data_IF_896835662441
#
_entry.id   IF_896835662441
#
_cell.length_a   1.000
_cell.length_b   1.000
_cell.length_c   1.000
_cell.angle_alpha   90.00
_cell.angle_beta   90.00
_cell.angle_gamma   90.00
#
_symmetry.space_group_name_H-M   'P 1'
#
loop_
_entity.id
_entity.type
_entity.pdbx_description
1 polymer ?
#
# COMPACT_ATOMS: atom_id res chain seq x y z
N UNK A 1 -12.87 18.46 -8.83
CA UNK A 1 -11.93 17.83 -7.99
C UNK A 1 -10.51 18.24 -9.03
N UNK A 2 -9.86 19.32 -7.86
CA UNK A 2 -8.62 20.65 -8.07
C UNK A 2 -7.36 19.69 -8.80
N UNK A 3 -7.09 18.40 -7.26
CA UNK A 3 -5.87 18.02 -7.34
C UNK A 3 -5.95 16.91 -8.57
N UNK A 4 -6.89 16.46 -8.80
CA UNK A 4 -6.97 15.19 -10.27
C UNK A 4 -7.36 15.93 -11.45
N UNK A 5 -7.56 17.20 -11.78
CA UNK A 5 -7.35 18.24 -12.62
C UNK A 5 -5.92 18.78 -12.86
N UNK A 6 -5.53 19.40 -11.72
CA UNK A 6 -3.89 19.45 -11.47
C UNK A 6 -3.02 18.09 -12.27
N UNK A 7 -3.38 17.22 -11.65
CA UNK A 7 -2.73 15.78 -11.84
C UNK A 7 -2.56 15.53 -13.27
N UNK A 8 -3.77 15.78 -13.82
CA UNK A 8 -4.06 15.67 -15.46
C UNK A 8 -3.65 16.89 -16.62
N UNK A 9 -3.64 17.98 -16.08
CA UNK A 9 -3.32 19.17 -16.76
C UNK A 9 -1.36 18.82 -16.28
N UNK A 10 -0.68 18.83 -15.46
CA UNK A 10 0.66 18.78 -15.27
C UNK A 10 1.42 17.36 -15.49
N UNK A 11 0.98 16.21 -14.68
CA UNK A 11 1.41 15.42 -14.99
C UNK A 11 1.36 13.96 -16.01
N UNK A 12 0.49 14.38 -16.54
CA UNK A 12 -0.30 13.52 -18.22
C UNK A 12 1.43 13.68 -18.94
N UNK A 13 1.39 14.57 -19.45
CA UNK A 13 2.20 14.36 -20.23
C UNK A 13 4.18 14.43 -20.15
N UNK A 14 3.85 13.11 -19.36
CA UNK A 14 4.90 12.65 -18.92
C UNK A 14 4.74 10.99 -18.57
N UNK A 15 3.88 10.78 -19.22
CA UNK A 15 3.66 9.34 -19.09
C UNK A 15 4.27 8.15 -19.61
N UNK A 16 5.16 8.73 -20.89
CA UNK A 16 5.64 7.81 -21.76
C UNK A 16 7.12 8.41 -21.75
N UNK A 17 7.99 9.12 -21.10
CA UNK A 17 9.57 9.22 -21.26
C UNK A 17 9.95 8.81 -20.16
N UNK A 18 10.77 7.70 -21.36
CA UNK A 18 11.42 6.38 -19.91
C UNK A 18 13.09 6.55 -20.49
N UNK A 19 13.74 6.40 -18.93
CA UNK A 19 15.09 6.29 -18.96
C UNK A 19 15.83 7.41 -19.24
N UNK A 20 17.33 8.25 -18.45
CA UNK A 20 18.18 8.31 -18.39
C UNK A 20 18.84 7.49 -18.21
N UNK A 21 20.23 7.50 -18.38
CA UNK A 21 21.70 6.28 -18.49
C UNK A 21 22.00 5.52 -17.35
N UNK A 22 21.33 6.16 -16.71
CA UNK A 22 22.04 5.56 -14.82
C UNK A 22 20.56 5.85 -13.86
N UNK A 23 19.41 6.13 -14.16
CA UNK A 23 18.38 6.01 -13.08
C UNK A 23 16.97 5.91 -13.97
N UNK A 24 16.71 4.82 -13.37
CA UNK A 24 15.15 3.97 -13.67
C UNK A 24 14.61 4.75 -13.08
N UNK A 25 13.83 5.81 -13.64
CA UNK A 25 12.60 6.62 -13.86
C UNK A 25 10.91 6.39 -13.92
N UNK A 26 10.13 5.69 -13.06
CA UNK A 26 8.46 5.62 -14.32
C UNK A 26 8.07 6.33 -12.88
N UNK A 27 7.03 7.61 -14.11
CA UNK A 27 5.59 7.80 -13.47
C UNK A 27 4.86 6.89 -14.28
N UNK A 28 3.88 6.69 -13.29
CA UNK A 28 2.02 5.99 -13.85
C UNK A 28 1.32 6.98 -12.63
N UNK A 29 0.28 7.39 -13.43
CA UNK A 29 -0.81 8.06 -12.94
C UNK A 29 -2.41 6.92 -13.23
N UNK A 30 -3.05 7.67 -12.08
CA UNK A 30 -4.54 7.16 -12.10
C UNK A 30 -4.46 5.24 -11.86
N UNK A 31 -5.19 5.09 -12.54
CA UNK A 31 -5.46 3.02 -12.60
C UNK A 31 -3.78 2.61 -12.95
N UNK A 32 -2.80 2.94 -13.36
CA UNK A 32 -1.38 2.46 -13.31
C UNK A 32 -0.30 2.41 -11.76
N UNK A 33 -1.17 3.72 -11.50
CA UNK A 33 -0.04 4.12 -10.12
C UNK A 33 0.03 2.77 -8.89
N UNK A 34 -0.39 1.96 -9.00
CA UNK A 34 -1.04 0.98 -8.01
C UNK A 34 0.25 0.63 -7.27
N UNK A 35 0.56 -0.28 -8.05
CA UNK A 35 2.18 -1.11 -7.79
C UNK A 35 3.29 -0.03 -6.76
N UNK A 36 3.94 1.27 -7.64
CA UNK A 36 4.51 2.40 -7.25
C UNK A 36 3.82 2.68 -5.90
N UNK A 37 2.60 3.08 -6.04
CA UNK A 37 1.86 3.74 -4.96
C UNK A 37 1.80 3.28 -3.66
N UNK A 38 1.92 1.75 -3.62
CA UNK A 38 1.17 0.63 -2.51
C UNK A 38 3.14 0.88 -2.12
N UNK A 39 4.27 0.93 -2.75
CA UNK A 39 5.45 1.03 -2.25
C UNK A 39 6.22 2.24 -1.28
N UNK A 40 5.44 3.64 -1.90
CA UNK A 40 5.78 4.30 -1.58
C UNK A 40 4.55 4.50 0.18
N UNK A 41 3.68 3.97 -0.27
CA UNK A 41 2.68 4.12 1.27
C UNK A 41 3.29 2.76 2.33
N UNK A 42 4.12 1.81 1.94
CA UNK A 42 4.40 0.72 2.18
C UNK A 42 5.74 1.31 3.07
N UNK A 43 6.55 1.76 2.36
CA UNK A 43 8.20 2.73 3.05
C UNK A 43 7.47 4.35 3.90
N UNK A 44 6.91 4.55 3.67
CA UNK A 44 6.09 5.78 4.42
C UNK A 44 5.93 4.92 5.56
N UNK A 45 5.13 3.82 6.00
CA UNK A 45 4.42 3.50 6.55
C UNK A 45 3.18 4.20 6.90
N UNK A 46 2.84 4.90 6.02
CA UNK A 46 1.38 5.60 5.78
C UNK A 46 0.54 5.05 5.50
N UNK A 47 -0.70 4.53 5.52
CA UNK A 47 -1.52 3.95 4.60
C UNK A 47 -2.55 5.09 4.10
N UNK A 48 -3.59 4.42 3.10
CA UNK A 48 -4.17 5.50 2.67
C UNK A 48 -5.42 5.62 3.26
N UNK A 49 -6.27 6.72 3.75
CA UNK A 49 -7.26 6.57 4.01
C UNK A 49 -8.96 5.83 3.33
N UNK A 50 -8.85 4.53 3.30
CA UNK A 50 -9.67 4.15 2.29
C UNK A 50 -11.62 4.39 2.81
N UNK A 51 -11.47 5.37 4.03
CA UNK A 51 -12.94 5.14 4.87
C UNK A 51 -13.39 6.92 4.19
N UNK A 52 -12.69 7.33 3.84
CA UNK A 52 -12.49 8.95 3.38
C UNK A 52 -13.01 9.07 1.64
N UNK A 53 -11.87 8.09 1.86
CA UNK A 53 -12.47 7.68 -0.06
C UNK A 53 -10.87 7.62 -0.42
N UNK A 54 -9.82 8.14 0.31
CA UNK A 54 -9.08 8.68 -0.44
C UNK A 54 -8.04 7.79 -1.59
N UNK A 55 -7.85 8.32 -2.93
CA UNK A 55 -7.65 8.20 -4.17
C UNK A 55 -6.14 8.14 -4.46
N UNK A 56 -5.02 7.47 -5.19
CA UNK A 56 -3.86 7.56 -5.64
C UNK A 56 -4.22 7.98 -6.72
N UNK A 57 -3.54 9.09 -7.27
CA UNK A 57 -3.54 9.79 -8.67
C UNK A 57 -2.84 9.73 -9.71
N UNK A 58 -1.34 9.77 -8.99
CA UNK A 58 0.04 9.57 -9.24
C UNK A 58 0.60 8.99 -8.52
N UNK A 59 1.99 8.38 -8.84
CA UNK A 59 2.96 7.83 -8.60
C UNK A 59 4.37 7.95 -9.19
N UNK A 60 5.35 7.76 -8.20
CA UNK A 60 6.73 8.09 -9.37
C UNK A 60 7.93 7.12 -8.61
N UNK A 61 8.50 6.25 -9.21
CA UNK A 61 9.45 5.50 -8.51
C UNK A 61 10.63 6.26 -9.04
N UNK A 62 11.87 6.41 -8.58
CA UNK A 62 13.10 6.88 -8.95
C UNK A 62 14.39 5.64 -8.34
N UNK A 63 14.68 4.99 -9.44
CA UNK A 63 15.74 4.06 -8.99
C UNK A 63 16.99 4.23 -9.34
N UNK A 64 18.29 4.41 -8.78
CA UNK A 64 19.06 4.40 -8.84
C UNK A 64 20.21 3.51 -8.18
N UNK A 65 21.23 2.86 -8.95
CA UNK A 65 22.36 1.75 -8.66
C UNK A 65 23.79 2.35 -8.25
N UNK A 66 24.44 3.10 -8.07
CA UNK A 66 25.58 3.75 -8.34
C UNK A 66 27.00 2.80 -7.43
N UNK A 67 27.74 2.47 -8.38
CA UNK A 67 28.17 1.17 -7.87
C UNK A 67 27.65 0.11 -7.17
N UNK A 68 26.38 -0.38 -7.38
CA UNK A 68 26.14 -1.38 -7.22
C UNK A 68 25.17 -1.37 -5.71
N UNK A 69 24.90 0.02 -5.02
CA UNK A 69 23.93 0.43 -4.08
C UNK A 69 23.08 0.65 -4.81
N UNK A 70 22.03 0.20 -4.73
CA UNK A 70 20.27 0.78 -4.74
C UNK A 70 19.88 1.51 -3.79
N UNK A 71 19.44 3.10 -4.49
CA UNK A 71 18.65 4.33 -3.88
C UNK A 71 17.38 4.31 -4.46
N UNK A 72 16.30 3.76 -3.64
CA UNK A 72 14.78 4.06 -3.92
C UNK A 72 14.29 4.85 -3.70
N UNK A 73 13.46 5.80 -4.23
CA UNK A 73 12.36 7.21 -4.09
C UNK A 73 11.06 7.04 -4.76
N UNK A 74 10.16 6.52 -3.65
CA UNK A 74 8.75 6.36 -4.44
C UNK A 74 8.18 7.46 -3.58
N UNK A 75 6.87 8.42 -4.58
CA UNK A 75 6.29 9.18 -4.45
C UNK A 75 4.73 8.57 -4.75
N UNK A 76 3.99 9.05 -3.71
CA UNK A 76 2.25 8.75 -4.02
C UNK A 76 1.95 10.15 -4.15
N UNK A 77 1.01 10.68 -5.00
CA UNK A 77 0.19 11.43 -4.61
C UNK A 77 -1.01 11.35 -4.93
N UNK A 78 -2.11 11.03 -3.61
CA UNK A 78 -3.42 11.46 -3.19
C UNK A 78 -4.14 12.53 -3.94
N UNK A 79 -5.48 12.29 -3.89
CA UNK A 79 -6.31 13.39 -3.56
C UNK A 79 -6.63 14.33 -2.85
N UNK A 80 -5.66 14.05 -1.76
CA UNK A 80 -6.07 14.83 -0.27
C UNK A 80 -4.34 14.86 0.27
N UNK A 81 -3.29 14.16 -0.37
CA UNK A 81 -2.30 14.34 0.30
C UNK A 81 -1.42 13.41 -0.58
N UNK A 82 0.43 14.07 -0.12
CA UNK A 82 1.67 13.83 -0.88
C UNK A 82 2.52 12.92 0.23
N UNK A 83 2.79 11.87 -0.17
CA UNK A 83 3.29 10.69 0.38
C UNK A 83 4.69 10.55 -0.05
N UNK A 84 5.47 9.96 0.54
CA UNK A 84 6.95 10.06 0.20
C UNK A 84 7.62 9.10 0.98
N UNK A 85 8.42 8.24 0.47
CA UNK A 85 9.25 7.23 0.79
C UNK A 85 10.52 7.04 -0.07
N UNK A 86 11.81 7.31 0.88
CA UNK A 86 13.56 6.80 0.21
C UNK A 86 14.41 6.00 0.96
N UNK A 87 14.98 5.24 0.50
CA UNK A 87 15.74 4.34 1.02
C UNK A 87 17.08 4.32 0.41
N UNK A 88 18.05 3.84 1.08
CA UNK A 88 19.71 3.57 0.38
C UNK A 88 20.30 2.27 1.18
N UNK A 89 20.66 1.50 0.34
CA UNK A 89 21.14 0.51 0.83
C UNK A 89 22.58 0.38 1.33
N UNK A 90 23.00 1.97 1.34
CA UNK A 90 24.70 1.91 2.39
C UNK A 90 24.22 2.03 3.40
N UNK A 91 25.23 1.75 3.90
CA UNK A 91 25.63 1.72 5.93
C UNK A 91 26.00 3.18 5.90
N UNK A 92 25.65 3.82 6.84
CA UNK A 92 25.79 5.17 7.23
C UNK A 92 25.72 6.29 6.50
N UNK A 93 24.70 6.57 5.35
CA UNK A 93 24.15 7.81 4.75
C UNK A 93 23.35 8.02 4.70
N UNK A 94 22.81 9.53 5.47
CA UNK A 94 21.57 9.73 5.87
C UNK A 94 21.16 10.45 4.37
N UNK A 95 19.66 9.78 3.96
CA UNK A 95 18.38 9.53 3.36
C UNK A 95 17.54 8.85 3.20
N UNK A 96 17.21 8.39 4.75
CA UNK A 96 15.38 7.90 4.56
C UNK A 96 14.39 9.18 4.55
N UNK A 97 14.43 9.13 3.75
CA UNK A 97 13.12 10.45 3.63
C UNK A 97 11.70 9.84 3.57
N UNK A 98 11.33 10.05 4.68
CA UNK A 98 9.63 9.78 4.80
C UNK A 98 9.02 11.07 5.52
N UNK A 99 7.34 11.11 4.61
CA UNK A 99 6.64 12.29 4.57
C UNK A 99 5.46 11.51 4.33
N UNK A 100 4.32 12.09 5.01
CA UNK A 100 3.18 12.24 4.53
C UNK A 100 2.66 13.79 4.69
N UNK A 101 2.73 14.81 4.04
CA UNK A 101 1.85 15.90 3.68
C UNK A 101 0.65 15.89 3.69
N UNK A 102 -0.49 16.89 4.51
CA UNK A 102 -2.08 16.61 3.96
C UNK A 102 -1.77 17.82 2.59
N UNK A 103 -2.52 18.05 1.62
CA UNK A 103 -2.50 19.27 0.68
C UNK A 103 -2.93 20.39 1.23
N UNK A 104 -3.60 20.44 2.20
CA UNK A 104 -4.79 21.58 3.25
C UNK A 104 -3.01 22.24 3.89
N UNK A 105 -2.04 21.36 4.38
CA UNK A 105 -1.03 21.30 5.12
C UNK A 105 -0.18 22.74 4.34
N UNK A 106 0.06 22.39 3.02
CA UNK A 106 0.53 23.03 2.08
C UNK A 106 1.13 24.34 2.07
N UNK A 107 1.64 25.64 2.45
CA UNK A 107 1.89 26.92 2.88
C UNK A 107 2.50 27.55 1.45
N UNK A 108 3.24 26.87 1.15
CA UNK A 108 4.57 27.51 -0.08
C UNK A 108 5.32 26.13 -0.97
N UNK A 109 5.51 26.63 -1.78
CA UNK A 109 6.57 25.35 -2.80
C UNK A 109 7.95 26.56 -3.12
N UNK A 110 8.99 25.88 -3.22
CA UNK A 110 9.76 26.31 -3.81
C UNK A 110 10.48 25.04 -4.69
N UNK A 111 10.98 25.51 -5.74
CA UNK A 111 11.71 24.61 -7.29
C UNK A 111 12.83 25.25 -6.89
N UNK A 112 13.71 24.32 -6.98
CA UNK A 112 15.42 24.03 -7.15
C UNK A 112 15.98 23.79 -8.19
N UNK A 113 16.01 23.93 -9.41
CA UNK A 113 17.09 22.97 -10.42
C UNK A 113 18.45 24.24 -10.15
N UNK A 114 19.30 23.18 -9.91
CA UNK A 114 20.94 23.65 -10.31
C UNK A 114 21.46 22.17 -10.83
N UNK A 115 22.93 22.45 -11.04
CA UNK A 115 23.94 21.57 -11.73
C UNK A 115 23.76 20.29 -10.30
N UNK A 116 23.89 20.99 -9.27
CA UNK A 116 24.20 19.96 -7.99
C UNK A 116 22.95 19.27 -7.23
N UNK A 117 21.89 19.91 -7.55
CA UNK A 117 20.53 19.65 -6.77
C UNK A 117 19.38 19.65 -7.37
N UNK A 118 18.65 19.16 -7.80
CA UNK A 118 16.87 19.25 -8.16
C UNK A 118 16.00 18.68 -7.20
N UNK A 119 15.34 19.94 -6.69
CA UNK A 119 14.35 19.50 -5.69
C UNK A 119 13.08 20.24 -5.94
N UNK A 120 12.32 19.65 -5.43
CA UNK A 120 10.79 20.74 -5.00
C UNK A 120 10.71 20.97 -3.26
N UNK A 121 11.02 21.73 -3.21
CA UNK A 121 10.46 21.87 -1.49
C UNK A 121 9.29 22.80 -0.89
N UNK A 122 8.72 21.77 -0.54
CA UNK A 122 7.16 22.01 0.52
C UNK A 122 6.99 22.49 1.86
N UNK A 123 6.60 23.45 1.75
CA UNK A 123 6.87 23.84 3.15
C UNK A 123 4.89 23.57 3.87
N UNK A 124 5.02 23.58 5.15
CA UNK A 124 4.18 23.86 5.76
C UNK A 124 3.80 24.94 6.37
N UNK A 125 2.39 25.42 6.66
CA UNK A 125 1.94 26.59 7.73
C UNK A 125 3.00 26.70 9.10
N UNK A 126 3.88 26.21 9.30
CA UNK A 126 4.76 25.88 10.69
C UNK A 126 6.47 26.07 10.17
N UNK A 127 6.34 26.63 8.46
CA UNK A 127 7.72 26.80 8.49
C UNK A 127 9.01 25.38 8.37
N UNK A 128 8.08 24.01 8.53
CA UNK A 128 8.68 22.83 8.10
C UNK A 128 8.68 22.50 6.70
N UNK A 129 10.42 22.24 6.27
CA UNK A 129 10.40 22.24 4.97
C UNK A 129 10.38 20.35 4.54
N UNK A 130 10.05 19.89 3.70
CA UNK A 130 10.38 18.51 3.25
C UNK A 130 10.87 18.57 1.64
N UNK A 131 11.71 17.68 1.24
CA UNK A 131 12.56 17.47 -0.19
C UNK A 131 11.63 16.98 -0.64
N UNK A 132 11.21 17.05 -2.13
CA UNK A 132 11.06 15.85 -3.38
C UNK A 132 12.13 15.83 -4.09
N UNK A 133 13.09 14.82 -4.01
CA UNK A 133 14.48 14.89 -5.03
C UNK A 133 14.29 13.85 -6.32
N UNK A 134 12.90 14.17 -7.27
CA UNK A 134 12.60 13.54 -8.26
C UNK A 134 13.51 14.70 -9.57
N UNK A 135 14.96 14.64 -9.65
CA UNK A 135 15.65 15.47 -11.05
C UNK A 135 14.55 15.30 -12.09
N UNK A 136 14.26 14.30 -12.33
CA UNK A 136 13.32 13.83 -13.57
C UNK A 136 12.56 15.02 -14.11
N UNK A 137 11.49 15.20 -12.80
CA UNK A 137 10.09 15.80 -12.82
C UNK A 137 10.46 17.16 -11.84
N UNK A 138 11.15 17.23 -11.65
CA UNK A 138 11.55 18.80 -10.44
C UNK A 138 10.40 19.50 -10.85
N UNK A 139 10.58 20.01 -12.05
CA UNK A 139 9.98 21.34 -12.86
C UNK A 139 8.73 20.73 -13.24
N UNK A 140 8.20 20.15 -13.38
CA UNK A 140 6.66 19.46 -13.51
C UNK A 140 5.89 19.28 -12.02
N UNK A 141 6.96 19.04 -10.85
CA UNK A 141 5.86 18.49 -9.93
C UNK A 141 6.05 20.04 -9.21
N UNK A 142 7.12 20.75 -9.53
CA UNK A 142 7.13 22.47 -9.05
C UNK A 142 5.84 22.87 -9.32
N UNK A 143 5.94 23.27 -10.88
CA UNK A 143 4.43 23.53 -11.21
C UNK A 143 3.34 23.08 -10.92
N UNK A 144 3.08 21.65 -10.42
CA UNK A 144 2.24 21.29 -10.14
C UNK A 144 2.05 21.71 -8.55
N UNK A 145 2.63 21.34 -7.58
CA UNK A 145 2.48 21.98 -6.30
C UNK A 145 2.51 23.80 -6.02
N UNK A 146 2.74 24.06 -6.99
CA UNK A 146 3.00 25.92 -6.69
C UNK A 146 1.12 26.27 -7.27
N UNK A 147 0.37 25.40 -8.91
CA UNK A 147 -0.67 25.66 -8.87
C UNK A 147 -1.66 25.23 -7.57
N UNK A 148 -1.13 23.92 -6.78
CA UNK A 148 -1.96 23.39 -5.60
C UNK A 148 -2.46 24.32 -4.57
N UNK A 149 -1.03 25.22 -4.25
CA UNK A 149 -0.85 25.95 -3.27
C UNK A 149 -1.65 27.57 -3.62
N UNK A 150 -1.68 27.71 -4.76
CA UNK A 150 -2.33 29.29 -5.13
C UNK A 150 -4.29 29.00 -4.61
N UNK A 151 -4.57 27.33 -4.39
CA UNK A 151 -5.84 27.29 -4.21
C UNK A 151 -6.12 27.40 -2.44
N UNK A 152 -7.35 28.13 -1.93
CA UNK A 152 -7.70 27.85 -0.61
C UNK A 152 -7.67 26.57 0.19
N UNK A 153 -6.79 26.29 1.11
CA UNK A 153 -6.88 24.69 1.42
C UNK A 153 -7.55 24.20 1.84
N UNK A 154 -8.84 24.41 1.66
CA UNK A 154 -10.04 23.54 1.74
C UNK A 154 -10.22 23.31 0.57
N UNK A 155 -10.14 24.11 -0.48
CA UNK A 155 -10.29 23.76 -1.87
C UNK A 155 -9.02 22.70 -2.32
N UNK A 156 -8.44 22.11 -1.88
CA UNK A 156 -7.18 21.54 -2.59
C UNK A 156 -7.79 20.13 -2.79
N UNK A 157 -7.90 19.62 -1.69
CA UNK A 157 -8.28 18.06 -1.28
C UNK A 157 -10.03 17.62 -2.14
N UNK A 158 -9.73 16.54 -2.78
CA UNK A 158 -10.92 16.16 -3.06
C UNK A 158 -11.95 15.74 -1.62
N UNK A 159 -13.78 15.80 -2.06
CA UNK A 159 -14.51 15.69 -0.63
C UNK A 159 -14.69 14.89 -0.36
N UNK A 160 -15.23 14.06 0.87
CA UNK A 160 -14.79 12.57 0.98
C UNK A 160 -16.00 11.59 0.39
N UNK A 161 -15.65 10.65 0.24
CA UNK A 161 -16.01 9.29 -0.86
C UNK A 161 -16.08 7.95 -0.11
N UNK A 162 -17.61 7.95 1.12
CA UNK A 162 -17.46 7.35 2.18
C UNK A 162 -17.57 5.95 1.54
N UNK A 163 -17.59 5.17 2.52
CA UNK A 163 -18.63 3.77 2.10
C UNK A 163 -19.92 4.06 1.53
N UNK A 164 -20.42 3.36 0.43
CA UNK A 164 -21.74 3.58 0.46
C UNK A 164 -22.83 2.77 1.42
N UNK A 165 -23.95 3.27 1.94
CA UNK A 165 -24.58 3.13 3.59
C UNK A 165 -25.96 1.85 2.83
N UNK A 166 -25.90 1.19 3.15
CA UNK A 166 -27.61 0.48 2.96
C UNK A 166 -28.52 1.13 2.82
N UNK A 167 -29.70 0.54 2.00
CA UNK A 167 -30.96 1.53 2.33
C UNK A 167 -31.98 0.39 2.29
N UNK A 168 -33.41 1.15 2.43
CA UNK A 168 -34.33 -0.08 2.53
C UNK A 168 -34.25 -1.11 1.06
N UNK A 169 -34.17 -0.09 -0.22
CA UNK A 169 -34.03 -1.42 -1.08
C UNK A 169 -32.79 -2.05 -1.98
N UNK A 170 -31.79 -1.43 -0.93
CA UNK A 170 -30.69 -2.20 -0.98
C UNK A 170 -30.02 -2.67 0.38
N UNK A 171 -30.66 -3.27 1.62
CA UNK A 171 -30.76 -3.53 3.17
C UNK A 171 -29.26 -4.33 3.75
N UNK A 172 -28.34 -5.00 2.08
CA UNK A 172 -26.73 -5.17 2.65
C UNK A 172 -26.02 -3.99 2.29
N UNK A 173 -26.55 -2.94 1.30
CA UNK A 173 -25.57 -1.45 0.66
C UNK A 173 -24.81 -2.29 -0.95
N UNK A 174 -24.91 -3.90 -1.33
CA UNK A 174 -24.26 -4.69 -2.23
C UNK A 174 -24.21 -3.91 -3.37
N UNK A 175 -25.49 -3.75 -4.13
CA UNK A 175 -25.54 -2.65 -5.40
C UNK A 175 -25.04 -1.46 -5.12
N UNK A 176 -25.36 -0.60 -4.14
CA UNK A 176 -24.58 0.79 -3.97
C UNK A 176 -22.96 0.13 -3.71
N UNK A 177 -22.37 -0.56 -3.25
CA UNK A 177 -20.58 -0.87 -3.12
C UNK A 177 -20.64 -1.29 -4.44
N UNK A 178 -21.05 -2.13 -5.27
CA UNK A 178 -20.89 -2.36 -6.50
C UNK A 178 -20.83 -1.01 -7.71
N UNK A 179 -21.61 -0.52 -7.27
CA UNK A 179 -21.99 1.13 -8.19
C UNK A 179 -20.82 2.22 -7.52
N UNK A 180 -20.32 1.88 -6.76
CA UNK A 180 -19.01 2.60 -6.00
C UNK A 180 -17.91 2.44 -6.34
N UNK A 181 -17.23 1.18 -7.10
CA UNK A 181 -16.11 0.74 -7.43
C UNK A 181 -15.66 2.05 -8.42
N UNK A 182 -14.18 2.13 -8.28
CA UNK A 182 -13.59 2.88 -8.32
C UNK A 182 -12.94 2.44 -10.34
N UNK A 183 -13.15 2.00 -10.38
CA UNK A 183 -13.02 0.81 -11.75
C UNK A 183 -13.41 -0.55 -11.90
N UNK A 184 -13.90 -0.83 -12.98
CA UNK A 184 -14.74 -2.46 -13.41
C UNK A 184 -14.07 -2.86 -12.51
N UNK A 185 -14.43 -4.26 -11.95
CA UNK A 185 -13.49 -5.01 -11.00
C UNK A 185 -14.19 -6.04 -11.02
N UNK A 186 -13.89 -7.03 -12.14
CA UNK A 186 -15.20 -8.69 -12.01
C UNK A 186 -15.13 -9.23 -10.58
N UNK A 187 -13.69 -9.91 -9.66
CA UNK A 187 -13.95 -9.78 -9.04
C UNK A 187 -14.83 -9.70 -7.93
N UNK A 188 -14.65 -8.25 -7.47
CA UNK A 188 -15.32 -7.92 -6.51
C UNK A 188 -16.80 -7.82 -7.12
N UNK A 189 -17.10 -7.37 -8.60
CA UNK A 189 -18.48 -7.76 -8.86
C UNK A 189 -19.25 -8.92 -8.73
N UNK A 190 -18.82 -9.57 -8.84
CA UNK A 190 -18.97 -11.46 -8.91
C UNK A 190 -19.25 -11.53 -7.63
N UNK A 191 -18.30 -11.48 -6.21
CA UNK A 191 -18.09 -11.80 -5.45
C UNK A 191 -19.74 -11.16 -4.44
N UNK A 192 -19.80 -9.18 -4.51
CA UNK A 192 -20.97 -8.92 -4.38
C UNK A 192 -22.33 -9.39 -5.00
N UNK A 193 -22.39 -9.38 -6.06
CA UNK A 193 -23.66 -10.31 -6.69
C UNK A 193 -23.98 -11.78 -6.15
N UNK A 194 -22.88 -12.52 -6.00
CA UNK A 194 -23.03 -13.60 -4.94
C UNK A 194 -23.94 -13.79 -3.59
N UNK A 195 -23.42 -12.50 -2.89
CA UNK A 195 -23.77 -12.19 -1.63
C UNK A 195 -25.13 -11.98 -1.58
N UNK A 196 -25.54 -10.93 -2.51
CA UNK A 196 -26.53 -10.59 -3.34
C UNK A 196 -27.96 -11.72 -3.10
N UNK A 197 -27.77 -12.57 -4.00
CA UNK A 197 -28.44 -13.70 -3.84
C UNK A 197 -28.65 -14.49 -2.74
N UNK A 198 -27.78 -14.74 -1.62
CA UNK A 198 -27.31 -14.94 -0.39
C UNK A 198 -28.41 -14.72 0.77
N UNK A 199 -28.66 -12.96 0.48
CA UNK A 199 -28.99 -12.01 1.50
C UNK A 199 -30.55 -11.90 0.96
N UNK A 200 -31.10 -11.79 -0.47
CA UNK A 200 -32.10 -11.88 -1.24
C UNK A 200 -32.64 -13.49 -0.39
N UNK A 201 -32.42 -14.25 -0.44
CA UNK A 201 -32.48 -15.91 -0.17
C UNK A 201 -32.76 -16.26 1.12
N UNK A 202 -32.47 -15.12 1.98
CA UNK A 202 -32.20 -15.30 3.20
C UNK A 202 -31.73 -16.20 3.77
N UNK A 203 -30.57 -16.46 3.37
CA UNK A 203 -28.96 -16.93 4.01
C UNK A 203 -28.01 -16.52 4.74
N UNK A 204 -28.38 -15.02 4.11
CA UNK A 204 -27.74 -14.85 5.18
C UNK A 204 -27.76 -13.25 5.39
N UNK A 205 -27.79 -13.25 7.07
CA UNK A 205 -28.52 -11.54 7.18
C UNK A 205 -28.27 -10.58 6.72
N UNK A 206 -28.62 -9.33 6.60
CA UNK A 206 -28.61 -7.83 6.12
C UNK A 206 -27.32 -7.40 6.65
N UNK A 207 -27.10 -7.70 8.06
CA UNK A 207 -26.00 -6.99 8.52
C UNK A 207 -24.44 -7.70 8.29
N UNK A 208 -24.43 -8.76 8.23
CA UNK A 208 -23.62 -9.81 7.50
C UNK A 208 -23.35 -9.65 6.48
N UNK A 209 -24.06 -9.37 5.56
CA UNK A 209 -23.97 -9.02 4.15
C UNK A 209 -23.74 -7.68 3.84
N UNK A 210 -23.76 -6.72 4.66
CA UNK A 210 -22.79 -5.25 4.75
C UNK A 210 -21.71 -5.20 5.30
N UNK A 211 -21.57 -5.78 5.98
CA UNK A 211 -20.47 -6.33 6.80
C UNK A 211 -19.33 -6.52 5.75
N UNK A 212 -19.48 -7.72 4.50
CA UNK A 212 -18.81 -8.37 3.74
C UNK A 212 -18.74 -7.70 1.96
N UNK A 213 -19.70 -6.83 2.08
CA UNK A 213 -19.77 -5.73 1.35
C UNK A 213 -18.82 -4.31 1.70
N UNK A 214 -18.50 -3.82 2.53
CA UNK A 214 -17.92 -3.37 2.94
C UNK A 214 -15.98 -4.03 2.94
N UNK A 215 -15.74 -4.91 3.15
CA UNK A 215 -14.46 -6.46 3.14
C UNK A 215 -13.93 -5.74 1.67
N UNK A 216 -15.06 -6.27 0.82
CA UNK A 216 -14.70 -6.17 -0.46
C UNK A 216 -14.60 -4.71 -1.43
N UNK A 217 -15.54 -4.04 -1.02
CA UNK A 217 -14.68 -2.61 -1.18
C UNK A 217 -13.49 -2.28 -0.55
N UNK A 218 -13.09 -2.32 0.45
CA UNK A 218 -12.04 -1.91 1.35
C UNK A 218 -10.46 -2.58 0.33
N UNK A 219 -10.78 -4.59 0.02
CA UNK A 219 -10.03 -5.00 -1.20
C UNK A 219 -10.00 -4.00 -2.13
N UNK A 220 -11.06 -4.10 -2.48
CA UNK A 220 -11.49 -3.06 -4.28
C UNK A 220 -10.51 -2.11 -4.15
N UNK A 221 -10.29 -0.87 -3.08
CA UNK A 221 -9.97 0.11 -2.68
C UNK A 221 -7.93 0.42 -2.58
N UNK A 222 -7.84 -1.33 -1.66
CA UNK A 222 -6.61 -1.46 -1.42
C UNK A 222 -5.87 -1.83 -2.72
N UNK A 223 -6.92 -2.73 -3.68
CA UNK A 223 -5.83 -3.11 -4.90
C UNK A 223 -5.98 -2.15 -6.40
N UNK A 224 -6.47 -0.78 -5.60
CA UNK A 224 -6.37 0.20 -6.35
C UNK A 224 -5.22 1.01 -6.21
N UNK A 225 -5.68 1.40 -4.76
CA UNK A 225 -5.30 2.53 -4.39
C UNK A 225 -4.05 2.35 -3.34
N UNK A 226 -3.27 0.76 -3.08
CA UNK A 226 -2.22 0.95 -1.83
C UNK A 226 -2.70 0.33 -0.44
N UNK A 227 -2.10 0.19 0.18
CA UNK A 227 -2.78 -0.31 1.38
C UNK A 227 -3.45 0.37 2.54
N UNK A 228 -4.29 0.32 3.14
CA UNK A 228 -5.06 1.24 4.14
C UNK A 228 -4.17 1.19 5.54
N UNK A 229 -5.08 2.32 6.19
CA UNK A 229 -4.45 2.58 7.64
C UNK A 229 -5.73 3.02 8.10
N UNK A 230 -5.88 2.67 9.60
CA UNK A 230 -6.70 3.58 10.25
C UNK A 230 -6.31 4.48 10.30
N UNK A 231 -7.40 5.60 9.71
CA UNK A 231 -7.33 7.28 10.58
C UNK A 231 -7.13 7.38 12.19
N UNK A 232 -6.44 7.98 12.98
CA UNK A 232 -5.77 8.42 13.82
C UNK A 232 -4.93 7.58 15.33
N UNK A 233 -5.20 6.41 14.43
CA UNK A 233 -4.10 4.88 15.33
C UNK A 233 -2.71 4.25 14.44
N UNK A 234 -2.37 5.59 14.52
CA UNK A 234 -0.68 5.90 13.00
C UNK A 234 -0.46 4.61 13.71
N UNK A 235 -0.26 3.63 12.85
CA UNK A 235 0.72 1.98 12.53
C UNK A 235 -0.33 1.13 12.54
N UNK A 236 -1.71 1.18 12.70
CA UNK A 236 -2.43 0.00 12.33
C UNK A 236 -3.31 0.25 10.72
N UNK A 237 -3.11 -1.01 10.13
CA UNK A 237 -2.92 -1.33 8.82
C UNK A 237 -4.33 -1.98 8.73
N UNK A 238 -5.32 -2.09 8.02
CA UNK A 238 -6.35 -2.36 7.56
C UNK A 238 -6.21 -3.31 6.69
N UNK A 239 -7.25 -4.08 7.37
CA UNK A 239 -7.41 -5.76 6.54
C UNK A 239 -9.28 -5.78 5.70
N UNK A 240 -8.81 -6.49 4.25
CA UNK A 240 -11.18 -6.64 4.57
C UNK A 240 -10.96 -7.98 5.15
N UNK A 241 -9.75 -9.41 5.11
CA UNK A 241 -9.89 -10.51 5.54
C UNK A 241 -10.19 -10.22 7.13
N UNK A 242 -11.03 -11.33 7.71
CA UNK A 242 -11.14 -11.24 9.18
C UNK A 242 -9.94 -11.74 9.73
N UNK A 243 -10.14 -11.48 11.26
CA UNK A 243 -8.98 -11.63 12.19
C UNK A 243 -7.80 -12.72 11.94
N UNK A 244 -9.24 -13.49 12.43
CA UNK A 244 -9.10 -15.21 11.78
C UNK A 244 -8.37 -15.34 11.12
N UNK A 245 -9.00 -15.00 9.63
CA UNK A 245 -8.31 -15.37 8.14
C UNK A 245 -6.98 -14.78 7.69
N UNK A 246 -6.94 -13.60 8.37
CA UNK A 246 -5.51 -12.87 8.15
C UNK A 246 -4.38 -13.33 8.59
N UNK A 247 -4.82 -13.55 10.07
CA UNK A 247 -3.46 -14.60 11.21
C UNK A 247 -3.28 -15.94 10.68
N UNK A 248 -4.05 -16.74 9.75
CA UNK A 248 -4.00 -17.66 8.90
C UNK A 248 -3.27 -17.40 7.49
N UNK A 249 -3.47 -16.31 7.47
CA UNK A 249 -2.83 -15.12 5.86
C UNK A 249 -1.31 -15.46 6.19
N UNK A 250 -0.97 -14.81 7.70
CA UNK A 250 0.06 -14.96 7.87
C UNK A 250 1.02 -15.98 8.47
N UNK A 251 0.46 -16.98 8.90
CA UNK A 251 1.12 -18.47 8.93
C UNK A 251 1.22 -18.85 7.91
N UNK A 252 0.72 -18.99 6.41
CA UNK A 252 0.63 -19.38 5.77
C UNK A 252 1.87 -18.65 4.29
N UNK A 253 2.42 -17.22 5.18
CA UNK A 253 3.37 -16.40 4.57
C UNK A 253 4.79 -16.60 5.41
N UNK A 254 4.54 -17.03 6.65
CA UNK A 254 5.56 -17.13 7.41
C UNK A 254 5.72 -18.48 7.99
N UNK A 255 5.14 -19.16 7.65
CA UNK A 255 4.92 -20.14 8.36
C UNK A 255 4.50 -20.24 9.88
N UNK A 256 4.56 -21.50 10.70
CA UNK A 256 3.95 -21.66 12.40
C UNK A 256 4.90 -20.34 13.11
N UNK A 257 3.85 -19.92 13.70
CA UNK A 257 4.87 -19.06 14.25
C UNK A 257 5.55 -19.57 15.97
N UNK A 258 6.64 -19.11 16.02
CA UNK A 258 7.23 -19.30 17.56
C UNK A 258 6.37 -19.31 18.76
N UNK A 259 5.13 -17.90 18.69
CA UNK A 259 4.70 -18.14 20.06
C UNK A 259 3.30 -17.08 19.28
N UNK A 260 2.18 -17.32 20.10
CA UNK A 260 0.84 -16.79 19.81
C UNK A 260 0.00 -16.61 21.07
N UNK A 261 -0.29 -15.31 21.08
CA UNK A 261 -1.17 -15.01 22.33
C UNK A 261 -2.28 -14.08 22.48
N UNK A 262 -3.59 -14.21 23.00
CA UNK A 262 -4.35 -13.41 22.87
C UNK A 262 -4.12 -12.53 23.79
N UNK A 263 -3.96 -10.81 23.93
CA UNK A 263 -3.76 -9.82 24.69
C UNK A 263 -5.72 -9.67 25.27
N UNK A 264 -5.64 -9.29 26.57
CA UNK A 264 -7.18 -9.10 27.14
C UNK A 264 -7.63 -7.91 26.33
N UNK A 265 -7.39 -7.51 25.05
CA UNK A 265 -8.16 -6.01 24.86
C UNK A 265 -8.68 -6.70 22.82
N UNK A 266 -8.27 -8.10 23.29
CA UNK A 266 -8.70 -8.77 21.69
C UNK A 266 -7.94 -8.96 20.49
N UNK A 267 -6.47 -8.46 21.26
CA UNK A 267 -5.15 -8.29 20.11
C UNK A 267 -4.78 -9.60 20.10
N UNK A 268 -4.92 -10.41 18.80
CA UNK A 268 -3.94 -12.04 18.61
C UNK A 268 -3.03 -11.01 18.11
N UNK A 269 -1.31 -11.72 19.18
CA UNK A 269 -0.09 -11.36 18.44
C UNK A 269 0.22 -13.02 18.21
N UNK A 270 1.20 -12.53 17.00
CA UNK A 270 1.85 -14.02 16.31
C UNK A 270 3.71 -13.17 16.35
N UNK A 271 4.47 -14.23 17.31
CA UNK A 271 5.63 -14.15 16.63
C UNK A 271 6.66 -14.93 15.63
N UNK A 272 6.66 -14.23 14.64
CA UNK A 272 7.68 -14.88 13.59
C UNK A 272 8.75 -15.47 13.40
N UNK A 273 9.72 -16.21 13.35
CA UNK A 273 11.35 -16.56 13.50
C UNK A 273 11.05 -16.20 11.41
N UNK A 274 11.97 -15.63 11.02
CA UNK A 274 12.13 -15.41 9.71
C UNK A 274 13.03 -16.16 9.20
N UNK A 275 13.44 -16.84 8.35
CA UNK A 275 14.76 -17.25 7.47
C UNK A 275 15.35 -16.33 6.20
N UNK A 276 16.47 -15.24 6.88
CA UNK A 276 16.48 -14.54 5.66
C UNK A 276 16.77 -15.12 3.95
N UNK A 277 16.96 -16.47 3.83
CA UNK A 277 17.27 -16.96 2.75
C UNK A 277 16.58 -17.16 2.31
N UNK A 278 14.88 -17.95 3.01
CA UNK A 278 13.68 -18.05 2.64
C UNK A 278 12.39 -17.36 2.84
N UNK A 279 12.21 -16.55 3.62
CA UNK A 279 11.40 -16.03 4.27
C UNK A 279 11.28 -14.18 4.02
N UNK A 280 12.81 -13.63 3.63
CA UNK A 280 12.61 -13.03 2.69
C UNK A 280 11.87 -12.74 1.40
N UNK A 281 10.86 -12.60 1.15
CA UNK A 281 10.26 -12.23 -0.09
C UNK A 281 11.19 -12.12 -1.50
N UNK A 282 11.96 -13.17 -1.93
CA UNK A 282 12.88 -12.69 -2.75
C UNK A 282 11.86 -12.11 -4.17
N UNK A 283 12.85 -11.47 -5.12
CA UNK A 283 12.29 -10.88 -6.06
C UNK A 283 11.95 -11.74 -7.14
N UNK A 284 12.43 -13.42 -6.90
CA UNK A 284 11.85 -14.09 -7.51
C UNK A 284 10.26 -14.92 -7.19
N UNK A 285 10.18 -14.93 -5.93
CA UNK A 285 8.55 -15.49 -6.07
C UNK A 285 7.58 -14.35 -6.04
N UNK A 286 7.79 -13.05 -6.19
CA UNK A 286 6.66 -12.30 -7.05
C UNK A 286 6.82 -12.54 -8.78
N UNK A 287 7.51 -13.42 -9.03
CA UNK A 287 7.54 -13.79 -10.67
C UNK A 287 7.38 -15.13 -10.27
N UNK A 288 6.18 -15.96 -9.16
CA UNK A 288 5.93 -16.90 -9.71
C UNK A 288 3.85 -16.68 -9.75
N UNK A 289 3.69 -16.07 -11.51
CA UNK A 289 2.96 -16.62 -12.01
C UNK A 289 4.03 -16.60 -13.57
N UNK A 290 5.78 -17.35 -12.81
CA UNK A 290 6.14 -17.76 -13.99
C UNK A 290 6.58 -18.77 -13.79
N UNK A 291 5.19 -19.77 -14.17
CA UNK A 291 5.63 -21.37 -14.03
C UNK A 291 6.17 -21.63 -15.81
N UNK A 292 7.18 -20.47 -16.58
CA UNK A 292 7.73 -21.26 -17.70
C UNK A 292 8.83 -20.85 -17.78
N UNK A 293 10.31 -20.44 -16.80
CA UNK A 293 11.02 -20.32 -16.80
C UNK A 293 12.22 -20.93 -16.28
N UNK A 294 12.28 -21.93 -15.94
CA UNK A 294 12.81 -23.17 -15.85
C UNK A 294 14.00 -24.05 -16.31
N UNK A 295 14.14 -23.22 -17.85
CA UNK A 295 14.99 -23.75 -18.71
C UNK A 295 16.16 -22.95 -18.75
N UNK A 296 17.44 -23.38 -18.26
CA UNK A 296 18.34 -22.54 -18.89
C UNK A 296 19.75 -22.21 -18.01
N UNK A 297 20.32 -23.11 -17.54
CA UNK A 297 21.39 -22.63 -16.58
C UNK A 297 22.70 -22.12 -16.69
N UNK A 298 23.48 -21.09 -16.40
CA UNK A 298 24.61 -20.81 -16.38
C UNK A 298 24.48 -19.88 -15.05
N UNK A 299 25.71 -19.88 -14.29
CA UNK A 299 26.77 -19.73 -13.91
C UNK A 299 27.89 -18.42 -13.65
N UNK A 300 28.21 -19.19 -12.30
CA UNK A 300 29.13 -17.38 -11.67
C UNK A 300 28.98 -16.47 -11.49
N UNK A 301 28.94 -15.93 -10.37
CA UNK A 301 29.05 -14.51 -9.95
C UNK A 301 29.98 -13.98 -8.35
N UNK A 302 31.04 -13.57 -8.49
CA UNK A 302 32.08 -13.18 -7.22
C UNK A 302 31.56 -11.80 -6.74
N UNK A 303 30.47 -11.57 -7.12
CA UNK A 303 29.98 -9.72 -6.83
C UNK A 303 28.81 -10.06 -5.80
N UNK A 304 28.36 -11.55 -5.93
CA UNK A 304 27.08 -11.71 -4.68
C UNK A 304 27.91 -12.14 -3.39
N UNK A 305 29.45 -12.24 -3.24
CA UNK A 305 30.15 -12.37 -2.19
C UNK A 305 30.52 -10.98 -1.34
N UNK A 306 30.92 -10.23 -2.23
CA UNK A 306 31.80 -8.85 -1.99
C UNK A 306 29.84 -7.93 -1.69
N UNK A 307 29.03 -8.18 -2.42
CA UNK A 307 27.50 -7.77 -2.20
C UNK A 307 27.06 -7.50 -0.59
N UNK A 308 27.27 -9.51 -0.39
CA UNK A 308 26.44 -10.11 0.57
C UNK A 308 27.37 -9.73 1.80
N UNK A 309 28.76 -9.02 1.83
CA UNK A 309 29.98 -8.78 3.10
C UNK A 309 29.46 -7.13 3.28
N UNK A 310 29.48 -6.56 2.46
CA UNK A 310 28.75 -5.21 2.26
C UNK A 310 27.55 -4.88 2.46
N UNK A 311 26.48 -5.30 2.71
CA UNK A 311 25.41 -5.26 3.35
C UNK A 311 25.27 -6.08 4.06
N UNK A 312 26.18 -5.72 5.64
CA UNK A 312 25.95 -6.03 6.94
C UNK A 312 24.50 -5.18 7.42
N UNK A 313 23.57 -5.05 6.92
CA UNK A 313 22.75 -4.84 8.20
C UNK A 313 21.97 -6.73 8.50
N UNK A 314 21.87 -6.40 9.97
CA UNK A 314 21.19 -7.61 9.98
C UNK A 314 19.88 -8.03 9.48
N UNK A 315 19.78 -8.80 8.62
CA UNK A 315 18.37 -9.15 8.10
C UNK A 315 17.40 -9.03 9.41
N UNK A 316 15.98 -8.59 8.95
CA UNK A 316 14.78 -9.12 9.48
C UNK A 316 15.02 -10.72 10.23
N UNK A 317 15.39 -11.06 11.34
CA UNK A 317 15.10 -12.61 11.70
C UNK A 317 13.84 -12.63 12.60
N UNK A 318 12.97 -11.86 12.96
CA UNK A 318 12.00 -11.76 14.01
C UNK A 318 10.94 -10.87 13.43
N UNK A 319 9.65 -11.18 13.49
CA UNK A 319 8.18 -10.44 13.19
C UNK A 319 7.52 -10.70 13.84
N UNK A 320 6.83 -9.70 14.63
CA UNK A 320 5.50 -9.84 15.16
C UNK A 320 4.21 -9.00 15.00
N UNK A 321 3.63 -9.91 14.40
CA UNK A 321 1.93 -9.60 13.67
C UNK A 321 0.80 -9.57 15.14
N UNK A 322 0.34 -8.19 15.08
CA UNK A 322 -0.81 -8.04 16.23
C UNK A 322 -1.73 -7.98 14.59
N UNK A 323 -3.18 -9.20 14.70
CA UNK A 323 -4.42 -8.89 14.21
C UNK A 323 -5.33 -8.40 15.41
N UNK A 324 -6.24 -7.96 15.01
CA UNK A 324 -7.62 -7.35 15.65
C UNK A 324 -9.26 -7.50 15.04
N UNK A 325 -10.07 -7.97 15.12
CA UNK A 325 -10.97 -7.86 14.58
C UNK A 325 -11.77 -6.78 14.48
N UNK A 326 -12.25 -6.02 13.45
CA UNK A 326 -13.16 -4.55 13.41
C UNK A 326 -14.39 -4.53 12.54
N UNK A 327 -14.95 -3.75 12.85
CA UNK A 327 -16.57 -3.60 12.04
C UNK A 327 -15.97 -3.51 10.86
N UNK A 328 -16.70 -4.05 9.89
CA UNK A 328 -16.14 -4.11 8.30
C UNK A 328 -15.13 -4.08 7.86
N UNK A 329 -13.84 -4.58 8.78
CA UNK A 329 -12.53 -4.83 8.66
C UNK A 329 -11.54 -5.26 9.63
N UNK A 330 -10.99 -5.86 9.18
CA UNK A 330 -9.59 -6.16 11.00
C UNK A 330 -8.49 -5.32 10.67
N UNK A 331 -7.63 -5.06 11.78
CA UNK A 331 -6.95 -4.10 12.19
C UNK A 331 -5.56 -5.30 12.12
N UNK A 332 -4.48 -4.48 11.94
CA UNK A 332 -3.45 -5.48 11.95
C UNK A 332 -2.24 -4.19 12.28
N UNK A 333 -0.95 -4.78 13.03
CA UNK A 333 0.27 -4.02 13.02
C UNK A 333 1.17 -5.17 13.07
N UNK A 334 2.38 -4.57 12.41
CA UNK A 334 4.00 -5.45 11.78
C UNK A 334 4.71 -4.73 12.25
N UNK A 335 5.81 -5.64 13.61
CA UNK A 335 6.55 -4.87 14.30
C UNK A 335 7.72 -5.69 13.97
N UNK A 336 9.13 -4.85 13.63
CA UNK A 336 10.26 -6.06 13.63
C UNK A 336 10.88 -5.87 15.04
N UNK A 337 12.14 -6.70 14.96
CA UNK A 337 12.73 -6.73 16.48
C UNK A 337 12.92 -5.28 17.25
N UNK A 338 12.86 -4.16 16.53
CA UNK A 338 13.15 -2.98 17.68
C UNK A 338 12.02 -1.98 17.28
N UNK A 339 11.02 -3.05 17.06
CA UNK A 339 9.53 -2.16 17.09
C UNK A 339 9.11 -2.17 15.56
N UNK A 340 8.23 -0.91 15.27
CA UNK A 340 7.74 -0.78 13.81
C UNK A 340 8.70 -0.97 12.76
N UNK A 341 8.83 -1.38 12.03
CA UNK A 341 9.32 -1.49 10.65
C UNK A 341 9.84 -0.48 10.43
N UNK A 342 11.21 -0.36 10.07
CA UNK A 342 12.08 0.70 9.65
C UNK A 342 12.27 0.69 8.41
N UNK A 343 13.17 2.59 7.71
CA UNK A 343 12.86 2.50 6.09
C UNK A 343 13.69 1.53 5.52
N UNK A 344 14.34 0.61 6.05
CA UNK A 344 15.05 -0.45 5.36
C UNK A 344 14.44 -1.37 5.14
N UNK A 345 13.09 -1.41 5.98
CA UNK A 345 12.05 -2.52 5.79
C UNK A 345 11.43 -2.03 4.60
N UNK A 346 11.24 -1.26 4.13
CA UNK A 346 10.12 -0.45 3.04
C UNK A 346 9.47 -1.42 2.10
N UNK A 347 10.69 -2.33 1.61
CA UNK A 347 10.59 -3.00 0.22
C UNK A 347 9.62 -4.66 1.19
N UNK A 348 10.22 -5.06 2.42
CA UNK A 348 9.55 -6.20 2.73
C UNK A 348 7.61 -5.84 3.43
N UNK A 349 8.38 -4.56 3.59
CA UNK A 349 6.50 -4.15 4.11
C UNK A 349 5.45 -3.99 3.18
N UNK A 350 6.47 -3.37 1.25
CA UNK A 350 5.24 -3.52 0.29
C UNK A 350 4.57 -4.71 -0.20
N UNK A 351 6.10 -5.72 0.13
CA UNK A 351 5.40 -7.13 -0.83
C UNK A 351 4.66 -7.50 0.15
N UNK A 352 4.83 -7.48 1.31
CA UNK A 352 3.93 -7.99 2.60
C UNK A 352 2.91 -7.20 2.36
N UNK A 353 1.99 -6.61 2.33
CA UNK A 353 1.43 -5.29 2.06
C UNK A 353 0.49 -6.11 0.67
N UNK A 354 1.06 -5.84 -0.71
CA UNK A 354 0.71 -6.63 -2.44
C UNK A 354 0.50 -8.48 -1.75
N UNK A 355 1.00 -9.23 -0.54
CA UNK A 355 0.68 -10.45 -0.98
C UNK A 355 -0.76 -11.06 -0.07
N UNK A 356 -1.04 -9.62 1.15
CA UNK A 356 -2.63 -10.05 1.87
C UNK A 356 -3.06 -9.06 0.70
N UNK A 357 -3.61 -8.34 0.01
CA UNK A 357 -4.44 -7.12 -0.93
C UNK A 357 -4.33 -9.06 -2.00
N UNK A 358 -3.56 -9.33 -2.36
CA UNK A 358 -4.15 -10.44 -3.60
C UNK A 358 -4.75 -11.50 -2.73
N UNK A 359 -4.38 -12.13 -1.82
CA UNK A 359 -4.89 -13.00 -0.81
C UNK A 359 -6.50 -12.35 0.03
N UNK A 360 -6.51 -10.91 -0.28
CA UNK A 360 -7.95 -11.07 0.71
C UNK A 360 -8.44 -11.35 -0.73
N UNK A 361 -8.98 -11.16 -2.09
CA UNK A 361 -9.65 -11.61 -2.95
C UNK A 361 -10.21 -13.46 -2.62
N UNK A 362 -9.24 -14.06 -3.09
CA UNK A 362 -8.95 -15.47 -2.44
C UNK A 362 -9.65 -15.91 -1.64
N UNK A 363 -10.00 -15.23 -0.49
CA UNK A 363 -10.06 -15.32 1.01
C UNK A 363 -11.48 -15.06 0.80
N UNK A 364 -12.15 -13.57 0.50
CA UNK A 364 -13.05 -13.09 0.39
C UNK A 364 -13.96 -13.89 -0.66
N UNK A 365 -13.59 -14.11 -1.94
CA UNK A 365 -14.57 -15.36 -2.34
C UNK A 365 -14.55 -16.83 -1.84
N UNK A 366 -14.11 -16.90 -1.37
CA UNK A 366 -14.06 -18.51 -0.47
C UNK A 366 -15.11 -18.53 0.67
N UNK A 367 -14.87 -17.04 1.64
CA UNK A 367 -15.69 -16.96 2.32
C UNK A 367 -17.54 -17.00 1.82
N UNK A 368 -17.37 -16.33 0.68
CA UNK A 368 -18.38 -15.69 -0.27
C UNK A 368 -19.54 -17.25 -0.49
N UNK A 369 -18.64 -17.69 -0.87
CA UNK A 369 -19.05 -19.36 -1.34
C UNK A 369 -19.58 -20.56 -0.08
N UNK A 370 -18.38 -20.46 1.25
CA UNK A 370 -18.91 -21.57 2.06
C UNK A 370 -19.29 -20.84 2.94
N UNK A 371 -19.81 -19.63 3.08
CA UNK A 371 -20.32 -18.73 4.31
C UNK A 371 -19.43 -18.11 5.36
N UNK A 372 -20.14 -16.88 5.48
CA UNK A 372 -19.04 -15.13 6.03
C UNK A 372 -19.84 -16.34 7.90
N UNK A 373 -18.56 -15.79 8.82
CA UNK A 373 -18.90 -15.89 10.27
C UNK A 373 -18.14 -17.44 10.32
N UNK A 374 -18.23 -18.62 9.98
CA UNK A 374 -17.75 -19.99 9.89
C UNK A 374 -16.07 -19.71 10.69
N UNK A 375 -16.12 -20.20 11.48
CA UNK A 375 -14.49 -20.17 11.91
C UNK A 375 -14.02 -21.29 10.42
N UNK A 376 -12.98 -20.76 10.23
CA UNK A 376 -12.11 -21.57 9.21
C UNK A 376 -11.79 -22.87 9.42
N UNK A 377 -11.79 -23.03 10.71
CA UNK A 377 -11.73 -24.78 11.20
C UNK A 377 -13.15 -25.58 10.40
N UNK A 378 -14.44 -24.77 10.59
CA UNK A 378 -15.65 -25.07 10.14
C UNK A 378 -15.72 -25.47 8.64
N UNK A 379 -15.12 -25.01 7.63
CA UNK A 379 -14.54 -25.01 6.41
C UNK A 379 -14.27 -25.75 5.69
N UNK A 380 -13.75 -26.95 6.91
CA UNK A 380 -12.79 -27.92 6.42
C UNK A 380 -13.28 -28.93 6.95
N UNK A 381 -14.13 -29.39 7.72
CA UNK A 381 -14.62 -30.30 8.32
C UNK A 381 -15.89 -30.89 7.50
#
# INVERSE_FOLDING_TARGET
>A
MPARELVSAHLQPLRDKSTLLDTEFTLALFEHATGIASEAVAGCGVGVDHYTGEHVLAAALARETPRGYEHRLCLAITDRRTILSGWSSTKGGHNGTRFSMGHEQLARVESKATMLANYVRLFDHQGTSRDLTFPQVTDVLGRFYAALAQLPPQARMSAPLPMPQPSPEDPAGLRAVAHGLWREDPAATQILAHVDRLVYGGQVDPASGYDFACRVFLAHRSAVSGPAMSPGLGRVWLSPMSAADLGHTFVSIYGRPADYQVAPDGWAWHDFHLNPERDYLDATLSALGVAAYVGLGVGFSPGRVIAHHLMKREPITKLRVGVHEGQACSHYVVDGPRGRLELSDANMAHRLHQALIHSSYRVLERRALLGWGLDYHALFA
#
